data_IF_205071150903
#
_entry.id   IF_205071150903
#
_cell.length_a   1.000
_cell.length_b   1.000
_cell.length_c   1.000
_cell.angle_alpha   90.00
_cell.angle_beta   90.00
_cell.angle_gamma   90.00
#
_symmetry.space_group_name_H-M   'P 1'
#
loop_
_entity.id
_entity.type
_entity.pdbx_description
1 polymer ?
#
# COMPACT_ATOMS: atom_id res chain seq x y z
N UNK A 1 10.37 10.70 48.12
CA UNK A 1 10.51 11.72 47.50
C UNK A 1 9.61 10.83 46.10
N UNK A 2 9.35 10.22 46.01
CA UNK A 2 8.39 9.29 45.04
C UNK A 2 6.96 9.65 44.75
N UNK A 3 6.66 10.44 45.59
CA UNK A 3 4.85 10.86 45.38
C UNK A 3 5.03 12.46 44.65
N UNK A 4 5.47 12.74 44.85
CA UNK A 4 6.24 14.40 44.40
C UNK A 4 6.60 14.23 42.58
N UNK A 5 7.43 12.79 42.45
CA UNK A 5 7.91 13.04 41.12
C UNK A 5 6.34 12.03 40.18
N UNK A 6 5.81 11.91 40.75
CA UNK A 6 4.80 11.04 40.09
C UNK A 6 3.31 11.92 40.00
N UNK A 7 3.04 13.00 40.95
CA UNK A 7 2.56 13.68 41.10
C UNK A 7 2.56 15.42 39.92
N UNK A 8 4.20 15.62 39.55
CA UNK A 8 4.29 16.24 38.30
C UNK A 8 4.44 15.90 36.88
N UNK A 9 4.40 14.01 37.20
CA UNK A 9 3.81 13.50 35.54
C UNK A 9 2.80 13.69 35.70
N UNK A 10 1.92 13.33 36.76
CA UNK A 10 0.72 13.41 35.99
C UNK A 10 -0.01 15.06 35.75
N UNK A 11 0.68 15.70 36.45
CA UNK A 11 0.48 17.25 35.89
C UNK A 11 0.75 17.55 34.35
N UNK A 12 2.06 16.91 34.19
CA UNK A 12 2.60 17.61 32.87
C UNK A 12 1.76 16.50 32.12
N UNK A 13 1.20 15.38 32.13
CA UNK A 13 0.15 14.41 31.00
C UNK A 13 -0.73 15.31 30.65
N UNK A 14 -1.27 16.39 31.37
CA UNK A 14 -2.58 17.28 31.45
C UNK A 14 -2.71 18.49 30.45
N UNK A 15 -0.85 18.95 30.51
CA UNK A 15 -0.44 19.82 29.26
C UNK A 15 -0.59 20.00 28.40
N UNK A 16 -1.45 20.45 27.17
CA UNK A 16 -1.17 20.94 26.10
C UNK A 16 0.10 20.58 25.17
N UNK A 17 0.52 19.48 24.44
CA UNK A 17 1.34 19.17 23.37
C UNK A 17 1.14 20.20 22.00
N UNK A 18 2.11 20.83 21.71
CA UNK A 18 2.37 21.22 20.03
C UNK A 18 2.52 20.17 19.42
N UNK A 19 1.53 20.19 18.37
CA UNK A 19 1.57 19.02 17.56
C UNK A 19 1.93 19.55 15.96
N UNK A 20 3.17 19.46 15.18
CA UNK A 20 3.26 19.75 14.16
C UNK A 20 3.01 18.24 12.86
N UNK A 21 2.09 19.51 11.49
CA UNK A 21 2.22 18.37 10.68
C UNK A 21 2.94 19.08 9.60
N UNK A 22 3.86 18.06 8.96
CA UNK A 22 4.94 18.66 8.29
C UNK A 22 3.74 19.32 6.68
N UNK A 23 4.38 19.73 5.37
CA UNK A 23 3.81 19.77 4.36
C UNK A 23 3.59 18.48 3.34
N UNK A 24 4.39 17.46 3.53
CA UNK A 24 4.42 15.87 3.16
C UNK A 24 3.30 14.91 3.81
N UNK A 25 2.80 15.64 5.12
CA UNK A 25 2.17 14.68 6.05
C UNK A 25 0.55 15.31 5.73
N UNK A 26 -0.51 14.20 5.67
CA UNK A 26 -1.91 14.99 6.36
C UNK A 26 -1.82 13.72 7.50
N UNK A 27 -3.30 14.46 8.30
CA UNK A 27 -4.06 13.63 9.24
C UNK A 27 -5.02 13.31 9.41
N UNK A 28 -5.44 12.76 10.46
CA UNK A 28 -7.11 12.76 11.66
C UNK A 28 -6.64 13.68 12.48
N UNK A 29 -7.77 14.14 13.05
CA UNK A 29 -7.98 14.69 14.64
C UNK A 29 -9.16 14.00 15.15
N UNK A 30 -8.71 13.02 15.76
CA UNK A 30 -9.81 12.54 16.40
C UNK A 30 -10.08 13.06 18.15
N UNK A 31 -11.55 13.72 18.25
CA UNK A 31 -11.57 14.17 19.80
C UNK A 31 -12.53 13.42 20.00
N UNK A 32 -12.73 13.56 21.56
CA UNK A 32 -13.21 12.73 22.34
C UNK A 32 -13.37 11.50 21.70
N UNK A 33 -12.66 10.42 20.90
CA UNK A 33 -13.34 9.21 20.10
C UNK A 33 -14.34 8.92 18.98
N UNK A 34 -15.22 10.38 19.29
CA UNK A 34 -16.16 10.30 17.59
C UNK A 34 -15.98 10.91 16.52
N UNK A 35 -15.80 12.47 16.87
CA UNK A 35 -15.78 14.09 16.10
C UNK A 35 -14.15 13.92 15.35
N UNK A 36 -13.92 13.10 14.08
CA UNK A 36 -12.99 13.16 13.06
C UNK A 36 -13.11 14.71 12.36
N UNK A 37 -11.95 15.29 12.92
CA UNK A 37 -11.25 16.27 12.14
C UNK A 37 -10.27 16.31 10.63
N UNK A 38 -10.47 16.67 9.58
CA UNK A 38 -8.82 16.64 9.06
C UNK A 38 -7.67 17.75 9.27
N UNK A 39 -6.77 16.88 9.29
CA UNK A 39 -5.31 18.36 9.90
C UNK A 39 -4.94 18.52 8.55
N UNK A 40 -4.74 19.68 7.81
CA UNK A 40 -3.77 20.10 6.80
C UNK A 40 -2.53 20.20 7.51
N UNK A 41 -1.15 20.55 6.72
CA UNK A 41 -0.38 20.96 7.37
C UNK A 41 -0.25 22.44 7.62
N UNK A 42 0.35 22.11 9.03
CA UNK A 42 0.41 23.41 10.08
C UNK A 42 0.42 22.93 11.24
N UNK A 43 0.37 24.13 12.74
CA UNK A 43 0.51 23.90 14.05
C UNK A 43 -0.86 23.83 14.69
N UNK A 44 -0.89 22.42 15.44
CA UNK A 44 -1.93 22.01 16.02
C UNK A 44 -1.58 21.83 17.70
N UNK A 45 -2.44 22.57 18.61
CA UNK A 45 -2.44 22.18 19.92
C UNK A 45 -3.31 20.97 20.41
N UNK A 46 -2.45 19.88 20.93
CA UNK A 46 -3.19 18.16 21.02
C UNK A 46 -3.03 18.36 22.92
N UNK A 47 -4.44 18.25 23.12
CA UNK A 47 -4.70 17.57 24.62
C UNK A 47 -4.26 16.18 24.62
N UNK A 48 -4.28 15.55 25.18
CA UNK A 48 -3.59 14.46 25.16
C UNK A 48 -4.76 12.99 25.96
N UNK A 49 -5.79 14.00 26.60
CA UNK A 49 -7.02 13.38 27.04
C UNK A 49 -8.17 13.32 25.92
N UNK A 50 -7.88 14.64 25.69
CA UNK A 50 -9.39 14.66 23.99
C UNK A 50 -9.36 14.55 22.94
N UNK A 51 -8.18 14.17 22.52
CA UNK A 51 -7.21 14.23 20.75
C UNK A 51 -6.20 13.54 20.76
N UNK A 52 -6.69 12.27 19.69
CA UNK A 52 -6.28 11.74 19.13
C UNK A 52 -5.30 12.27 17.87
N UNK A 53 -3.97 12.36 17.43
CA UNK A 53 -4.06 12.60 15.72
C UNK A 53 -3.27 11.17 15.45
N UNK A 54 -3.86 11.05 14.09
CA UNK A 54 -3.06 10.02 12.85
C UNK A 54 -2.54 10.30 11.68
N UNK A 55 -1.26 10.62 11.53
CA UNK A 55 -0.51 10.49 10.54
C UNK A 55 -0.25 9.84 9.18
N UNK A 56 -0.65 10.38 8.02
CA UNK A 56 -0.07 9.30 6.79
C UNK A 56 0.45 10.25 5.82
N UNK A 57 2.07 10.02 5.54
CA UNK A 57 2.60 10.32 4.34
C UNK A 57 1.87 10.52 3.21
N UNK A 58 1.52 11.93 2.51
CA UNK A 58 0.62 12.04 1.70
C UNK A 58 1.71 12.36 0.12
N UNK A 59 3.05 11.84 0.53
CA UNK A 59 3.57 12.11 -0.79
C UNK A 59 3.45 11.07 -1.78
N UNK A 60 4.32 10.86 -3.07
CA UNK A 60 4.17 9.92 -4.05
C UNK A 60 5.07 9.01 -3.20
N UNK A 61 4.14 7.66 -2.99
CA UNK A 61 4.69 6.38 -2.68
C UNK A 61 4.65 5.22 -3.76
N UNK A 62 5.76 4.78 -3.33
CA UNK A 62 5.66 3.84 -4.49
C UNK A 62 5.73 1.95 -3.85
N UNK A 63 4.82 1.14 -4.06
CA UNK A 63 4.57 -0.16 -3.75
C UNK A 63 5.13 -1.47 -4.50
N UNK A 64 5.68 -1.81 -4.13
CA UNK A 64 6.15 -3.09 -5.25
C UNK A 64 5.54 -4.43 -4.79
N UNK A 65 4.71 -4.82 -5.97
CA UNK A 65 3.99 -6.07 -6.00
C UNK A 65 5.06 -7.42 -5.86
N UNK A 66 4.76 -8.43 -4.95
CA UNK A 66 5.56 -9.66 -4.90
C UNK A 66 5.13 -10.24 -6.36
N UNK A 67 6.13 -11.25 -6.83
CA UNK A 67 6.33 -11.49 -8.26
C UNK A 67 5.40 -13.19 -8.02
N UNK A 68 4.50 -13.06 -9.00
CA UNK A 68 2.64 -14.10 -8.90
C UNK A 68 3.55 -15.20 -10.42
N UNK A 69 2.65 -16.11 -10.39
CA UNK A 69 2.39 -16.85 -11.74
C UNK A 69 1.19 -16.59 -12.08
N UNK A 70 0.61 -16.61 -13.10
CA UNK A 70 -0.51 -16.39 -13.33
C UNK A 70 -0.35 -17.52 -14.92
N UNK A 71 -1.79 -17.63 -15.72
CA UNK A 71 -1.49 -18.20 -16.81
C UNK A 71 -2.62 -17.57 -17.60
N UNK A 72 -2.53 -17.58 -18.55
CA UNK A 72 -3.23 -16.46 -19.69
C UNK A 72 -4.09 -17.50 -20.36
N UNK A 73 -5.63 -16.71 -21.32
CA UNK A 73 -6.84 -17.70 -21.18
C UNK A 73 -5.97 -18.70 -22.42
N UNK A 74 -4.67 -18.80 -23.17
CA UNK A 74 -4.42 -19.95 -24.35
C UNK A 74 -3.62 -20.85 -23.27
N UNK A 75 -3.51 -20.96 -21.87
CA UNK A 75 -3.06 -21.59 -21.65
C UNK A 75 -1.12 -21.67 -21.07
N UNK A 76 -0.59 -20.25 -21.63
CA UNK A 76 0.81 -19.72 -21.06
C UNK A 76 1.00 -19.20 -19.35
N UNK A 77 2.01 -19.79 -19.04
CA UNK A 77 2.51 -19.23 -17.68
C UNK A 77 3.34 -18.27 -17.59
N UNK A 78 2.79 -16.95 -17.12
CA UNK A 78 4.07 -16.00 -17.14
C UNK A 78 4.05 -15.40 -15.34
N UNK A 79 5.13 -14.78 -15.31
CA UNK A 79 5.45 -14.55 -13.99
C UNK A 79 5.30 -13.13 -14.51
N UNK A 80 4.80 -12.62 -13.38
CA UNK A 80 4.58 -10.98 -13.59
C UNK A 80 4.69 -10.56 -11.97
N UNK A 81 5.63 -8.87 -12.23
CA UNK A 81 5.90 -8.74 -11.02
C UNK A 81 5.52 -7.02 -11.31
N UNK A 82 4.75 -6.38 -10.57
CA UNK A 82 4.22 -5.32 -10.78
C UNK A 82 4.76 -4.06 -9.68
N UNK A 83 4.63 -3.01 -9.93
CA UNK A 83 5.03 -1.38 -8.75
C UNK A 83 3.73 -0.65 -9.58
N UNK A 84 3.35 0.22 -8.28
CA UNK A 84 2.28 1.66 -8.65
C UNK A 84 2.97 2.19 -7.36
N UNK A 85 2.99 3.38 -8.44
CA UNK A 85 3.31 5.23 -7.99
C UNK A 85 1.47 5.37 -7.37
N UNK A 86 1.68 5.63 -6.12
CA UNK A 86 -0.22 6.58 -5.71
C UNK A 86 0.59 7.61 -4.73
N UNK A 87 -0.47 8.47 -4.43
CA UNK A 87 -0.62 9.19 -3.46
C UNK A 87 -2.13 9.40 -2.84
N UNK A 88 -1.64 8.87 -1.39
CA UNK A 88 -2.71 9.45 -0.77
C UNK A 88 -3.42 10.92 -1.24
N UNK A 89 -4.51 11.43 -1.76
CA UNK A 89 -5.27 12.26 -1.47
C UNK A 89 -6.50 12.91 -0.91
N UNK A 90 -7.03 11.97 0.17
CA UNK A 90 -7.45 11.87 1.55
C UNK A 90 -7.44 11.05 2.53
N UNK A 91 -6.92 11.86 3.73
CA UNK A 91 -6.37 11.09 4.86
C UNK A 91 -7.06 10.42 5.58
N UNK A 92 -8.07 11.01 5.25
CA UNK A 92 -9.24 10.30 6.26
C UNK A 92 -9.95 8.58 5.35
N UNK A 93 -10.07 9.02 4.37
CA UNK A 93 -10.58 7.47 3.66
C UNK A 93 -9.85 6.87 3.92
N UNK A 94 -8.34 7.03 3.93
CA UNK A 94 -7.10 5.83 3.99
C UNK A 94 -6.98 5.61 5.48
N UNK A 95 -7.07 6.22 6.40
CA UNK A 95 -7.04 6.22 7.70
C UNK A 95 -8.00 5.02 8.07
N UNK A 96 -9.47 5.00 7.60
CA UNK A 96 -10.48 4.73 8.21
C UNK A 96 -11.21 3.24 7.17
N UNK A 97 -10.67 3.27 5.94
CA UNK A 97 -11.33 2.66 5.14
C UNK A 97 -10.30 1.07 4.91
N UNK A 98 -9.26 1.16 5.22
CA UNK A 98 -8.45 0.33 5.26
C UNK A 98 -7.19 0.22 6.81
N UNK A 99 -7.75 -1.45 7.57
CA UNK A 99 -6.88 -1.45 8.18
C UNK A 99 -5.25 -1.68 8.00
N UNK A 100 -4.73 -2.22 7.07
CA UNK A 100 -3.67 -2.44 6.45
C UNK A 100 -3.33 -1.89 5.36
N UNK A 101 -3.44 -0.69 4.64
CA UNK A 101 -3.36 0.37 3.38
C UNK A 101 -2.57 -0.52 2.66
N UNK A 102 -1.16 -0.75 2.77
CA UNK A 102 -0.25 -1.44 1.88
C UNK A 102 -0.90 -2.97 1.59
N UNK A 103 -0.75 -3.74 2.30
CA UNK A 103 -1.21 -4.59 2.49
C UNK A 103 -2.73 -5.22 1.28
N UNK A 104 -3.71 -4.65 1.19
CA UNK A 104 -4.81 -4.45 0.78
C UNK A 104 -4.37 -3.76 -0.66
N UNK A 105 -3.68 -3.06 -0.50
CA UNK A 105 -3.57 -2.37 -1.83
C UNK A 105 -2.88 -3.24 -2.69
N UNK A 106 -1.60 -4.33 -2.15
CA UNK A 106 -1.02 -5.26 -3.13
C UNK A 106 -1.86 -6.17 -3.43
N UNK A 107 -2.65 -6.65 -2.41
CA UNK A 107 -3.76 -7.93 -2.65
C UNK A 107 -4.41 -7.79 -3.78
N UNK A 108 -5.28 -6.55 -3.61
CA UNK A 108 -6.30 -5.71 -4.90
C UNK A 108 -5.61 -5.86 -6.13
N UNK A 109 -4.16 -5.01 -6.00
CA UNK A 109 -3.54 -5.49 -7.27
C UNK A 109 -3.25 -6.13 -7.77
N UNK A 110 -2.68 -7.42 -7.09
CA UNK A 110 -2.62 -8.69 -7.28
C UNK A 110 -3.21 -9.57 -8.30
N UNK A 111 -4.55 -8.97 -7.27
CA UNK A 111 -6.35 -9.72 -7.94
C UNK A 111 -6.56 -9.24 -9.36
N UNK A 112 -6.25 -7.62 -9.82
CA UNK A 112 -6.54 -7.39 -10.65
C UNK A 112 -5.25 -7.45 -12.05
N UNK A 113 -4.55 -7.60 -11.74
CA UNK A 113 -3.06 -8.04 -12.33
C UNK A 113 -3.52 -9.80 -12.96
N UNK A 114 -4.20 -10.22 -12.33
CA UNK A 114 -4.36 -11.94 -12.33
C UNK A 114 -5.44 -11.95 -12.97
N UNK A 115 -6.60 -11.18 -13.26
CA UNK A 115 -8.27 -11.23 -13.53
C UNK A 115 -7.96 -10.87 -15.11
N UNK A 116 -6.82 -9.73 -15.35
CA UNK A 116 -6.55 -9.22 -16.79
C UNK A 116 -5.75 -10.01 -17.68
N UNK A 117 -4.66 -11.21 -17.03
CA UNK A 117 -4.15 -11.80 -17.85
C UNK A 117 -4.45 -12.91 -17.96
N UNK A 118 -5.40 -13.21 -17.64
CA UNK A 118 -6.08 -14.76 -17.23
C UNK A 118 -7.68 -14.74 -18.44
N UNK A 119 -8.16 -13.48 -18.71
CA UNK A 119 -8.65 -12.91 -19.43
C UNK A 119 -8.12 -12.53 -21.12
N UNK A 120 -6.80 -12.31 -21.07
CA UNK A 120 -6.42 -12.39 -22.38
C UNK A 120 -5.79 -13.39 -22.69
N UNK A 121 -4.87 -13.44 -24.20
CA UNK A 121 -4.42 -14.35 -25.18
C UNK A 121 -2.76 -13.49 -24.67
N UNK A 122 -1.88 -14.34 -25.19
CA UNK A 122 -0.58 -14.21 -24.76
C UNK A 122 0.15 -12.87 -25.82
N UNK A 123 -0.86 -13.43 -26.66
CA UNK A 123 -0.49 -12.14 -28.37
C UNK A 123 -0.98 -11.47 -27.78
N UNK A 124 -2.28 -10.91 -27.23
CA UNK A 124 -3.00 -9.89 -27.33
C UNK A 124 -1.73 -8.96 -25.94
N UNK A 125 -1.18 -9.76 -24.85
CA UNK A 125 -0.44 -9.02 -23.86
C UNK A 125 0.96 -8.90 -24.64
N UNK A 126 1.00 -8.30 -25.41
CA UNK A 126 2.33 -8.13 -26.18
C UNK A 126 2.38 -6.23 -26.60
N UNK A 127 1.46 -6.00 -26.30
CA UNK A 127 1.67 -4.23 -26.33
C UNK A 127 1.26 -4.04 -24.52
N UNK A 128 2.53 -3.60 -24.25
CA UNK A 128 2.80 -3.55 -22.67
C UNK A 128 2.24 -2.02 -22.13
N UNK A 129 1.66 -1.05 -23.11
CA UNK A 129 1.18 0.17 -22.64
C UNK A 129 -0.16 0.34 -22.45
N UNK A 130 -1.10 -0.97 -23.73
CA UNK A 130 -2.34 -0.76 -23.60
C UNK A 130 -2.22 -1.50 -21.97
N UNK A 131 -1.74 -2.35 -21.93
CA UNK A 131 -2.06 -3.37 -20.61
C UNK A 131 -1.91 -2.67 -19.58
N UNK A 132 -0.95 -1.85 -19.45
CA UNK A 132 -0.58 -0.52 -18.25
C UNK A 132 -1.87 0.03 -17.90
N UNK A 133 -2.28 1.02 -18.60
CA UNK A 133 -3.58 1.26 -18.88
C UNK A 133 -4.74 0.77 -18.51
N UNK A 134 -4.94 -0.50 -18.77
CA UNK A 134 -6.19 -1.55 -18.64
C UNK A 134 -5.68 -1.64 -17.17
N UNK A 135 -5.10 -2.40 -16.59
CA UNK A 135 -4.44 -3.05 -15.33
C UNK A 135 -4.65 -1.55 -13.99
N UNK A 136 -4.37 -0.06 -14.71
CA UNK A 136 -4.15 1.37 -13.81
C UNK A 136 -5.81 1.68 -14.00
N UNK A 137 -6.73 1.10 -15.03
CA UNK A 137 -8.22 1.48 -15.27
C UNK A 137 -8.85 0.68 -13.59
N UNK A 138 -8.67 -0.88 -13.73
CA UNK A 138 -9.20 -2.20 -13.10
C UNK A 138 -8.97 -1.52 -11.70
N UNK A 139 -7.98 -1.60 -11.60
CA UNK A 139 -7.00 -0.50 -10.10
C UNK A 139 -7.70 0.71 -9.90
N UNK A 140 -7.69 1.26 -10.34
CA UNK A 140 -8.51 2.62 -10.01
C UNK A 140 -9.78 2.60 -9.32
N UNK A 141 -10.49 1.41 -9.99
CA UNK A 141 -12.07 1.40 -9.88
C UNK A 141 -12.01 0.37 -8.64
N UNK A 142 -11.11 -0.81 -8.32
CA UNK A 142 -11.05 -1.73 -6.97
C UNK A 142 -10.65 -0.49 -6.05
N UNK A 143 -10.07 0.12 -5.78
CA UNK A 143 -9.27 1.39 -4.84
C UNK A 143 -10.38 2.59 -4.93
N UNK A 144 -11.48 2.59 -5.62
CA UNK A 144 -12.01 3.47 -5.55
C UNK A 144 -13.05 3.66 -4.01
N UNK A 145 -12.82 4.86 -3.57
CA UNK A 145 -12.99 5.05 -1.89
C UNK A 145 -12.22 5.33 -1.07
N UNK A 146 -11.09 4.56 -1.22
CA UNK A 146 -9.50 4.36 -0.03
C UNK A 146 -8.97 5.88 -0.21
N UNK A 147 -9.61 6.27 -1.13
CA UNK A 147 -8.63 7.93 -0.84
C UNK A 147 -7.30 8.51 -1.41
N UNK A 148 -7.32 7.01 -2.14
CA UNK A 148 -5.92 7.15 -2.87
C UNK A 148 -5.85 7.79 -4.51
N UNK A 149 -4.98 8.18 -4.81
CA UNK A 149 -4.98 8.46 -6.40
C UNK A 149 -3.73 8.03 -7.14
N UNK A 150 -3.87 6.77 -8.02
CA UNK A 150 -2.79 6.26 -8.52
C UNK A 150 -2.24 6.89 -9.73
N UNK A 151 -0.79 6.76 -9.23
CA UNK A 151 -0.01 7.88 -10.49
C UNK A 151 0.37 7.00 -11.93
N UNK A 152 0.37 5.62 -11.75
CA UNK A 152 1.39 4.84 -12.61
C UNK A 152 1.54 3.54 -12.33
N UNK A 153 1.41 2.89 -12.80
CA UNK A 153 1.66 1.31 -13.09
C UNK A 153 2.55 1.03 -13.52
N UNK A 154 3.69 0.12 -12.97
CA UNK A 154 4.83 -0.69 -14.12
C UNK A 154 4.94 -1.94 -13.95
N UNK A 155 5.42 -2.65 -14.96
CA UNK A 155 5.54 -3.85 -14.92
C UNK A 155 7.09 -4.36 -15.30
N UNK A 156 7.55 -4.29 -14.39
CA UNK A 156 9.04 -4.79 -14.37
C UNK A 156 9.35 -5.91 -14.82
N UNK A 157 9.01 -6.71 -14.80
CA UNK A 157 9.10 -8.28 -14.93
C UNK A 157 7.90 -8.91 -15.43
N UNK A 158 7.74 -9.29 -16.79
CA UNK A 158 6.64 -10.02 -17.62
C UNK A 158 7.13 -10.99 -18.31
N UNK A 159 6.95 -12.01 -18.42
CA UNK A 159 7.57 -12.78 -19.09
C UNK A 159 7.20 -14.56 -19.01
N UNK A 160 7.28 -15.16 -19.87
CA UNK A 160 6.99 -16.60 -20.15
C UNK A 160 8.09 -17.61 -18.92
N UNK A 161 7.43 -17.98 -18.06
CA UNK A 161 7.72 -19.88 -17.38
C UNK A 161 7.84 -20.66 -17.98
N UNK A 162 9.04 -20.91 -18.38
CA UNK A 162 8.94 -22.57 -18.54
C UNK A 162 9.04 -23.16 -17.24
N UNK A 163 8.48 -24.06 -16.70
CA UNK A 163 7.99 -24.81 -15.05
C UNK A 163 9.38 -25.23 -14.70
N UNK A 164 9.67 -23.84 -13.49
CA UNK A 164 10.72 -24.42 -12.57
C UNK A 164 10.04 -25.06 -11.60
N UNK A 165 9.36 -26.22 -11.43
CA UNK A 165 8.70 -26.56 -9.95
C UNK A 165 10.17 -25.92 -8.92
N UNK A 166 9.91 -25.46 -8.53
CA UNK A 166 10.30 -25.09 -7.25
C UNK A 166 10.15 -26.31 -6.22
N UNK A 167 10.60 -27.58 -6.19
CA UNK A 167 10.50 -28.51 -5.42
C UNK A 167 11.48 -28.24 -4.46
N UNK A 168 10.60 -27.36 -2.68
CA UNK A 168 11.44 -27.31 -1.82
C UNK A 168 13.17 -27.47 -1.81
N UNK A 169 13.28 -26.76 -0.90
CA UNK A 169 15.20 -26.96 -0.29
C UNK A 169 15.52 -28.44 -0.86
N UNK A 170 16.31 -28.28 -1.69
CA UNK A 170 17.44 -29.01 -2.36
C UNK A 170 18.01 -29.43 -3.53
N UNK A 171 18.79 -28.21 -3.61
CA UNK A 171 19.53 -28.53 -5.03
C UNK A 171 20.50 -29.39 -4.77
N UNK A 172 20.23 -30.77 -5.14
CA UNK A 172 21.38 -32.02 -5.60
C UNK A 172 21.85 -31.26 -6.46
N UNK A 173 22.96 -30.97 -6.96
CA UNK A 173 23.68 -30.96 -7.72
C UNK A 173 24.05 -31.97 -8.28
N UNK A 174 23.85 -32.81 -8.90
CA UNK A 174 24.73 -34.15 -9.44
C UNK A 174 25.93 -33.92 -10.12
N UNK A 175 27.06 -34.34 -8.58
CA UNK A 175 28.55 -34.57 -9.29
C UNK A 175 28.64 -35.52 -9.50
N UNK A 176 28.96 -35.35 -11.57
CA UNK A 176 29.72 -36.18 -12.24
C UNK A 176 31.33 -35.96 -11.74
N UNK A 177 31.62 -36.91 -10.74
CA UNK A 177 33.04 -36.91 -11.26
C UNK A 177 33.55 -38.02 -12.08
N UNK A 178 33.82 -37.74 -13.29
CA UNK A 178 34.98 -38.47 -13.99
C UNK A 178 35.37 -37.64 -15.23
#
# INVERSE_FOLDING_TARGET
>A
MTWLTQLIELLFCWLPRFYFVFPDESGVRITLGSRVSPTPPGWYVNWPLIHQFIKVNVATQGLTLAAQSVTTADEVDLAVRGAILYRISDARKAIFETDNFDKSLEAVAGGVIEQFVSAHTYDELKDREAIKDEIKRGLREAASGWGIKLMRVYLPDFGRVRNIRVLGETLVVPTNVE
#
